data_IF_180878131030
#
_entry.id   IF_180878131030
#
_cell.length_a   1.000
_cell.length_b   1.000
_cell.length_c   1.000
_cell.angle_alpha   90.00
_cell.angle_beta   90.00
_cell.angle_gamma   90.00
#
_symmetry.space_group_name_H-M   'P 1'
#
loop_
_entity.id
_entity.type
_entity.pdbx_description
1 polymer ?
#
# COMPACT_ATOMS: atom_id res chain seq x y z
N UNK A 1 3.77 -10.77 11.32
CA UNK A 1 2.91 -10.00 12.37
C UNK A 1 3.00 -8.68 11.87
N UNK A 2 1.62 -8.05 11.02
CA UNK A 2 1.68 -6.50 10.54
C UNK A 2 0.74 -5.67 11.45
N UNK A 3 1.58 -4.79 11.74
CA UNK A 3 0.86 -4.15 13.16
C UNK A 3 -0.26 -2.75 12.41
N UNK A 4 -1.27 -3.09 11.99
CA UNK A 4 -2.19 -2.16 11.06
C UNK A 4 -2.44 -1.33 11.76
N UNK A 5 -2.51 -0.49 13.02
CA UNK A 5 -2.62 0.68 13.48
C UNK A 5 -1.00 1.45 13.56
N UNK A 6 -0.32 1.42 12.44
CA UNK A 6 1.02 1.61 12.31
C UNK A 6 0.80 3.21 11.47
N UNK A 7 1.52 4.05 11.51
CA UNK A 7 1.99 5.06 11.20
C UNK A 7 2.13 4.94 9.41
N UNK A 8 3.31 4.22 9.29
CA UNK A 8 3.76 3.33 7.89
C UNK A 8 3.86 2.25 8.06
N UNK A 9 3.09 1.71 6.79
CA UNK A 9 3.17 0.10 6.64
C UNK A 9 4.06 0.14 5.10
N UNK A 10 5.49 -0.57 5.57
CA UNK A 10 6.29 -0.73 3.89
C UNK A 10 5.72 -2.24 3.55
N UNK A 11 5.60 -2.46 2.45
CA UNK A 11 4.84 -3.50 1.99
C UNK A 11 6.04 -4.17 0.88
N UNK A 12 6.95 -4.83 0.55
CA UNK A 12 7.50 -5.96 -0.27
C UNK A 12 6.59 -6.69 -0.74
N UNK A 13 7.38 -7.14 -2.28
CA UNK A 13 6.83 -8.23 -2.82
C UNK A 13 6.81 -9.37 -1.61
N UNK A 14 5.61 -10.22 -1.89
CA UNK A 14 5.25 -11.31 -1.09
C UNK A 14 4.29 -12.02 -1.67
N UNK A 15 3.98 -13.14 -1.36
CA UNK A 15 2.90 -14.27 -2.49
C UNK A 15 1.55 -14.07 -1.91
N UNK A 16 1.71 -13.17 -0.46
CA UNK A 16 0.02 -13.35 -0.02
C UNK A 16 -0.56 -12.41 -0.51
N UNK A 17 -1.72 -12.55 -0.75
CA UNK A 17 -3.10 -10.93 -1.68
C UNK A 17 -3.63 -11.00 -0.20
N UNK A 18 -3.57 -11.96 0.61
CA UNK A 18 -4.72 -11.52 2.04
C UNK A 18 -4.04 -10.19 2.44
N UNK A 19 -3.02 -10.31 2.76
CA UNK A 19 -2.30 -9.16 3.18
C UNK A 19 -2.61 -7.74 2.99
N UNK A 20 -2.63 -8.02 1.87
CA UNK A 20 -3.00 -6.54 1.27
C UNK A 20 -4.48 -6.00 1.51
N UNK A 21 -5.32 -7.26 1.71
CA UNK A 21 -6.40 -6.20 1.90
C UNK A 21 -6.51 -6.29 3.40
N UNK A 22 -5.96 -6.72 4.34
CA UNK A 22 -6.31 -6.55 5.57
C UNK A 22 -5.10 -4.65 6.20
N UNK A 23 -4.30 -4.70 5.13
CA UNK A 23 -3.75 -3.14 5.20
C UNK A 23 -4.76 -1.99 4.73
N UNK A 24 -5.80 -2.47 3.73
CA UNK A 24 -6.40 -1.52 2.93
C UNK A 24 -7.68 -1.34 3.83
N UNK A 25 -8.35 -2.20 4.31
CA UNK A 25 -9.56 -1.92 5.20
C UNK A 25 -9.12 -1.29 6.95
N UNK A 26 -7.73 -1.67 7.15
CA UNK A 26 -7.31 -0.63 8.57
C UNK A 26 -6.90 0.97 8.09
N UNK A 27 -6.26 1.11 6.96
CA UNK A 27 -5.62 2.66 6.73
C UNK A 27 -6.43 2.87 6.43
N UNK A 28 -7.37 2.86 5.62
CA UNK A 28 -8.90 3.78 5.42
C UNK A 28 -8.45 4.77 4.42
N UNK A 29 -7.65 4.18 3.64
CA UNK A 29 -7.68 5.44 2.13
C UNK A 29 -8.20 5.34 1.57
N UNK A 30 -8.62 6.87 1.36
CA UNK A 30 -10.20 7.17 0.55
C UNK A 30 -9.59 7.04 -1.00
N UNK A 31 -10.22 6.15 -1.63
CA UNK A 31 -10.41 6.08 -2.87
C UNK A 31 -9.76 4.83 -3.64
N UNK A 32 -9.27 4.04 -2.51
CA UNK A 32 -8.14 2.68 -2.96
C UNK A 32 -9.24 1.88 -2.14
N UNK A 33 -9.63 0.92 -2.89
CA UNK A 33 -10.49 -0.50 -3.11
C UNK A 33 -9.22 -1.51 -3.14
N UNK A 34 -9.84 -2.76 -3.03
CA UNK A 34 -8.83 -4.12 -3.05
C UNK A 34 -8.53 -4.21 -4.17
N UNK A 35 -9.51 -3.59 -5.78
CA UNK A 35 -8.87 -4.27 -6.76
C UNK A 35 -7.43 -3.25 -7.28
N UNK A 36 -7.45 -1.54 -6.77
CA UNK A 36 -6.62 -0.65 -6.84
C UNK A 36 -5.09 -0.73 -6.33
N UNK A 37 -5.76 -1.16 -5.13
CA UNK A 37 -4.19 -1.60 -4.06
C UNK A 37 -3.50 -2.35 -4.52
N UNK A 38 -3.90 -3.65 -5.25
CA UNK A 38 -3.45 -5.07 -5.91
C UNK A 38 -2.87 -4.03 -7.38
N UNK A 39 -3.33 -3.33 -7.92
CA UNK A 39 -2.88 -2.63 -9.33
C UNK A 39 -1.43 -2.16 -8.78
N UNK A 40 -1.54 -1.13 -7.78
CA UNK A 40 -0.40 -0.17 -6.89
C UNK A 40 0.84 -0.97 -6.48
N UNK A 41 0.41 -2.08 -5.72
CA UNK A 41 1.46 -3.00 -5.55
C UNK A 41 1.89 -3.65 -6.55
N UNK A 42 1.73 -4.28 -7.38
CA UNK A 42 1.81 -4.86 -8.00
C UNK A 42 3.22 -4.02 -9.06
N UNK A 43 2.40 -2.95 -9.42
CA UNK A 43 3.30 -1.86 -9.87
C UNK A 43 5.06 -1.22 -9.00
N UNK A 44 4.49 -0.59 -7.61
CA UNK A 44 5.40 -0.39 -6.73
C UNK A 44 6.38 -1.82 -6.27
N UNK A 45 6.42 -3.34 -6.93
CA UNK A 45 6.97 -4.01 -6.45
C UNK A 45 7.97 -4.83 -7.85
N UNK A 46 7.15 -4.06 -9.44
CA UNK A 46 7.65 -4.71 -10.05
C UNK A 46 9.01 -5.27 -10.34
N UNK A 47 10.67 -4.41 -9.54
CA UNK A 47 11.67 -4.57 -9.62
C UNK A 47 11.89 -5.00 -7.82
N UNK A 48 12.62 -5.81 -7.80
CA UNK A 48 13.57 -6.03 -6.57
C UNK A 48 14.03 -4.87 -5.68
N UNK A 49 13.61 -4.75 -4.97
CA UNK A 49 14.32 -3.87 -3.44
C UNK A 49 12.93 -2.75 -3.65
N UNK A 50 12.00 -2.33 -4.30
CA UNK A 50 11.11 -1.55 -4.04
C UNK A 50 9.82 -2.33 -3.29
N UNK A 51 8.96 -1.17 -2.93
CA UNK A 51 8.04 -1.31 -2.06
C UNK A 51 6.64 -0.61 -2.36
N UNK A 52 5.06 -1.28 -2.05
CA UNK A 52 4.05 -0.08 -1.55
C UNK A 52 4.65 0.42 -0.43
N UNK A 53 4.34 1.73 -0.05
CA UNK A 53 4.49 2.40 1.06
C UNK A 53 2.93 3.08 1.37
N UNK A 54 2.80 2.56 2.60
CA UNK A 54 1.43 3.07 3.46
C UNK A 54 1.75 4.12 4.17
N UNK A 55 1.17 5.32 3.98
CA UNK A 55 0.93 6.49 4.60
C UNK A 55 -0.35 6.95 5.60
N UNK A 56 -0.17 6.12 6.76
CA UNK A 56 -1.58 6.17 7.48
C UNK A 56 -1.57 7.75 7.64
N UNK A 57 -0.48 8.10 8.58
CA UNK A 57 -0.78 9.86 8.73
C UNK A 57 -1.42 10.68 7.55
N UNK A 58 -1.00 10.14 6.68
CA UNK A 58 -1.88 11.34 5.43
C UNK A 58 -2.81 11.29 4.16
N UNK A 59 -2.91 9.72 5.10
CA UNK A 59 -4.17 8.57 4.28
C UNK A 59 -3.89 8.37 2.68
N UNK A 60 -2.50 8.11 2.68
CA UNK A 60 -2.68 7.94 0.95
C UNK A 60 -1.56 6.62 0.70
N UNK A 61 -1.33 6.55 0.03
CA UNK A 61 -0.05 5.46 -1.03
C UNK A 61 0.71 6.17 -1.67
N UNK A 62 2.25 5.37 -1.72
CA UNK A 62 3.46 5.90 -2.41
C UNK A 62 3.97 4.51 -2.99
N UNK A 63 4.33 4.90 -4.28
CA UNK A 63 5.87 4.38 -4.76
C UNK A 63 7.14 4.44 -3.66
N UNK A 64 7.56 3.59 -3.05
CA UNK A 64 8.68 3.51 -1.96
C UNK A 64 8.44 4.52 -1.25
N UNK A 65 9.30 5.54 -0.88
CA UNK A 65 8.90 6.55 0.23
C UNK A 65 8.65 7.91 -0.75
N UNK A 66 8.90 8.24 -1.25
CA UNK A 66 9.21 9.16 -1.61
C UNK A 66 8.61 9.81 -2.64
N UNK A 67 7.27 8.67 -3.10
CA UNK A 67 6.71 9.29 -4.34
C UNK A 67 5.07 9.00 -3.87
N UNK A 68 4.21 9.72 -3.69
CA UNK A 68 3.05 9.62 -3.73
C UNK A 68 2.17 9.32 -4.57
N UNK A 69 1.15 8.30 -4.38
CA UNK A 69 0.62 8.02 -6.23
C UNK A 69 -0.91 8.92 -6.00
N UNK A 70 -1.12 9.68 -7.22
CA UNK A 70 -2.17 10.38 -7.37
C UNK A 70 -3.53 9.42 -7.87
N UNK A 71 -4.37 9.03 -6.80
CA UNK A 71 -5.69 8.47 -6.77
C UNK A 71 -6.74 9.47 -7.18
N UNK A 72 -6.62 9.10 -8.39
CA UNK A 72 -7.91 9.70 -9.35
C UNK A 72 -9.41 9.06 -8.52
N UNK A 73 -9.90 10.02 -7.86
CA UNK A 73 -10.97 10.07 -7.43
C UNK A 73 -12.04 9.41 -8.08
#
# INVERSE_FOLDING_TARGET
MIRLNSDYVAILKANSKRDLQMVVKDSNIKGVDERSIVYYYNKATERKGQMLFVDSVKGQIRYNFDRPIDIEQ
#
